data_IF_428376032959
#
_entry.id   IF_428376032959
#
_cell.length_a   1.000
_cell.length_b   1.000
_cell.length_c   1.000
_cell.angle_alpha   90.00
_cell.angle_beta   90.00
_cell.angle_gamma   90.00
#
_symmetry.space_group_name_H-M   'P 1'
#
loop_
_entity.id
_entity.type
_entity.pdbx_description
1 polymer ?
#
# COMPACT_ATOMS: atom_id res chain seq x y z
N UNK A 1 16.02 15.86 1.15
CA UNK A 1 15.24 14.74 2.47
C UNK A 1 16.17 14.46 3.93
N UNK A 2 15.34 14.72 4.64
CA UNK A 2 15.12 14.79 6.00
C UNK A 2 15.43 12.95 6.02
N UNK A 3 16.71 12.39 6.67
CA UNK A 3 17.09 10.48 6.78
C UNK A 3 17.35 10.95 8.28
N UNK A 4 16.81 9.26 8.60
CA UNK A 4 16.89 9.26 10.10
C UNK A 4 18.00 9.00 10.47
N UNK A 5 19.20 9.03 9.73
CA UNK A 5 20.80 9.12 9.48
C UNK A 5 21.27 10.92 10.17
N UNK A 6 20.35 11.70 10.19
CA UNK A 6 21.07 12.87 10.01
C UNK A 6 20.34 13.40 11.88
N UNK A 7 21.16 13.94 12.11
CA UNK A 7 20.66 14.83 13.75
C UNK A 7 19.98 15.54 13.39
N UNK A 8 18.82 15.79 14.05
CA UNK A 8 17.04 16.61 14.36
C UNK A 8 16.59 15.62 13.17
N UNK A 9 16.30 14.82 12.73
CA UNK A 9 15.46 14.17 12.32
C UNK A 9 14.28 13.49 13.22
N UNK A 10 13.33 14.09 13.36
CA UNK A 10 12.07 13.78 14.18
C UNK A 10 10.88 13.32 13.65
N UNK A 11 10.11 12.75 14.19
CA UNK A 11 9.08 11.67 13.58
C UNK A 11 8.37 10.86 15.07
N UNK A 12 7.41 9.79 15.22
CA UNK A 12 6.21 8.95 15.53
C UNK A 12 7.93 8.16 16.68
N UNK A 13 7.68 8.56 18.02
CA UNK A 13 9.23 7.38 18.87
C UNK A 13 8.27 6.87 20.00
N UNK A 14 8.87 5.75 20.08
CA UNK A 14 8.26 4.58 21.29
C UNK A 14 8.60 5.69 22.47
N UNK A 15 8.09 6.36 22.71
CA UNK A 15 7.75 7.39 24.66
C UNK A 15 7.60 6.43 25.86
N UNK A 16 7.02 5.62 25.27
CA UNK A 16 6.42 5.04 26.66
C UNK A 16 4.99 5.54 27.36
N UNK A 17 4.64 6.32 26.56
CA UNK A 17 3.95 7.49 27.03
C UNK A 17 2.40 7.60 26.13
N UNK A 18 2.82 7.82 25.27
CA UNK A 18 1.91 7.94 23.66
C UNK A 18 2.32 6.70 23.03
N UNK A 19 3.37 6.27 22.62
CA UNK A 19 3.58 5.25 21.46
C UNK A 19 4.34 3.98 22.33
N UNK A 20 3.34 3.33 22.62
CA UNK A 20 3.85 1.91 23.68
C UNK A 20 5.26 1.12 22.66
N UNK A 21 4.97 1.18 21.76
CA UNK A 21 5.81 0.13 20.93
C UNK A 21 4.93 -0.14 18.96
N UNK A 22 5.68 -1.07 18.57
CA UNK A 22 5.15 -1.50 17.38
C UNK A 22 3.76 -1.30 17.18
N UNK A 23 2.71 -1.09 16.05
CA UNK A 23 1.36 -0.85 15.89
C UNK A 23 1.07 -2.34 15.90
N UNK A 24 1.58 -3.33 15.16
CA UNK A 24 0.93 -4.74 15.00
C UNK A 24 0.54 -4.77 16.52
N UNK A 25 1.83 -4.75 17.70
CA UNK A 25 2.06 -5.42 19.17
C UNK A 25 1.01 -4.38 19.76
N UNK A 26 0.69 -3.14 19.60
CA UNK A 26 -0.72 -2.57 20.18
C UNK A 26 -2.12 -3.21 19.74
N UNK A 27 -2.01 -3.19 18.25
CA UNK A 27 -3.08 -4.15 17.94
C UNK A 27 -3.77 -5.49 18.59
N UNK A 28 -1.53 -6.21 18.73
CA UNK A 28 -2.29 -7.46 19.13
C UNK A 28 -2.70 -7.35 21.08
N UNK A 29 -1.79 -6.79 21.62
CA UNK A 29 -2.37 -5.91 23.19
C UNK A 29 -3.96 -5.64 23.05
N UNK A 30 -4.55 -5.39 21.96
CA UNK A 30 -5.95 -4.56 22.41
C UNK A 30 -5.91 -3.12 22.35
N UNK A 31 -4.63 -2.17 22.61
CA UNK A 31 -4.27 -1.08 22.50
C UNK A 31 -4.56 -0.39 21.22
N UNK A 32 -6.03 -0.28 21.21
CA UNK A 32 -6.47 0.86 19.81
C UNK A 32 -8.43 0.67 19.91
N UNK A 33 -8.38 2.35 19.20
CA UNK A 33 -9.83 2.50 19.32
C UNK A 33 -10.35 1.69 18.46
N UNK A 34 -12.03 1.04 18.97
CA UNK A 34 -12.87 0.02 18.78
C UNK A 34 -13.71 0.60 17.45
N UNK A 35 -12.89 1.01 16.52
CA UNK A 35 -13.70 1.67 14.88
C UNK A 35 -13.38 1.02 13.82
N UNK A 36 -13.96 0.91 12.96
CA UNK A 36 -14.10 0.21 11.75
C UNK A 36 -12.82 0.96 10.79
N UNK A 37 -11.64 0.38 10.26
CA UNK A 37 -11.05 0.97 9.19
C UNK A 37 -10.90 0.31 7.96
N UNK A 38 -10.29 1.31 7.50
CA UNK A 38 -10.06 0.95 5.85
C UNK A 38 -9.14 1.66 5.43
N UNK A 39 -8.07 0.93 4.55
CA UNK A 39 -6.69 0.77 4.54
C UNK A 39 -6.14 0.32 3.34
N UNK A 40 -4.83 0.36 3.06
CA UNK A 40 -4.34 0.17 1.71
C UNK A 40 -3.23 1.16 1.17
N UNK A 41 -2.87 0.56 0.11
CA UNK A 41 -1.85 1.38 -0.57
C UNK A 41 -1.90 1.70 -1.83
N UNK A 42 -1.40 2.21 -2.59
CA UNK A 42 -1.24 2.52 -4.49
C UNK A 42 -0.61 1.19 -4.79
N UNK A 43 -0.43 0.93 -5.93
CA UNK A 43 0.02 0.08 -6.78
C UNK A 43 1.14 0.15 -7.42
N UNK A 44 2.43 1.42 -7.26
CA UNK A 44 3.34 1.66 -7.40
C UNK A 44 3.83 2.35 -6.27
N UNK A 45 3.20 2.06 -4.50
CA UNK A 45 3.05 3.65 -3.56
C UNK A 45 5.09 2.97 -3.32
N UNK A 46 5.63 3.39 -4.12
CA UNK A 46 7.65 3.11 -3.55
C UNK A 46 7.97 4.70 -3.34
N UNK A 47 9.40 4.20 -2.65
CA UNK A 47 10.08 5.12 -2.82
C UNK A 47 11.69 4.65 -3.10
N UNK A 48 12.18 4.55 -4.14
CA UNK A 48 12.85 3.94 -4.83
C UNK A 48 14.25 4.51 -4.65
N UNK A 49 14.38 4.85 -2.99
CA UNK A 49 15.92 5.34 -3.25
C UNK A 49 17.35 4.88 -3.55
N UNK A 50 17.15 4.06 -3.57
CA UNK A 50 18.09 2.56 -4.70
C UNK A 50 17.26 2.11 -6.00
N UNK A 51 18.28 2.27 -7.12
CA UNK A 51 17.63 2.42 -8.20
C UNK A 51 18.68 1.30 -9.32
N UNK A 52 19.85 1.12 -8.26
CA UNK A 52 20.78 0.09 -9.22
C UNK A 52 19.93 -1.75 -8.33
N UNK A 53 20.28 -2.64 -9.24
CA UNK A 53 19.64 -3.82 -8.90
C UNK A 53 20.24 -4.66 -8.23
N UNK A 54 21.19 -4.89 -8.49
CA UNK A 54 22.69 -5.40 -8.29
C UNK A 54 22.94 -5.25 -6.19
N UNK A 55 22.40 -3.65 -6.41
CA UNK A 55 22.13 -3.55 -4.68
C UNK A 55 20.83 -4.04 -3.97
N UNK A 56 20.13 -3.36 -4.75
CA UNK A 56 18.36 -3.95 -3.98
C UNK A 56 18.59 -5.17 -4.00
N UNK A 57 18.80 -6.21 -4.85
CA UNK A 57 18.95 -7.35 -4.39
C UNK A 57 19.99 -8.15 -3.20
N UNK A 58 21.36 -7.32 -3.40
CA UNK A 58 21.82 -7.93 -2.36
C UNK A 58 21.28 -7.27 -0.62
N UNK A 59 20.37 -6.66 -0.34
CA UNK A 59 19.70 -5.93 0.59
C UNK A 59 18.82 -7.49 1.14
N UNK A 60 18.09 -8.14 0.48
CA UNK A 60 17.42 -9.34 0.74
C UNK A 60 18.41 -10.25 1.12
N UNK A 61 19.89 -9.98 0.93
CA UNK A 61 21.20 -11.30 1.31
C UNK A 61 20.62 -12.70 1.20
N UNK A 62 20.41 -13.81 2.15
CA UNK A 62 20.02 -15.23 1.43
C UNK A 62 19.07 -15.61 0.35
N UNK A 63 18.29 -14.29 0.78
CA UNK A 63 16.65 -14.71 0.28
C UNK A 63 16.92 -13.45 -1.17
N UNK A 64 17.82 -12.94 -1.88
CA UNK A 64 18.10 -12.26 -3.18
C UNK A 64 17.96 -12.92 -4.18
N UNK A 65 17.97 -14.55 -4.28
CA UNK A 65 17.61 -15.73 -5.59
C UNK A 65 15.75 -15.07 -5.52
N UNK A 66 15.30 -15.48 -4.43
CA UNK A 66 13.99 -15.65 -4.44
C UNK A 66 13.36 -14.62 -4.32
N UNK A 67 13.83 -12.87 -4.02
CA UNK A 67 13.55 -11.95 -4.56
C UNK A 67 13.72 -11.29 -5.95
N UNK A 68 14.75 -11.82 -6.87
CA UNK A 68 14.79 -11.80 -8.62
C UNK A 68 14.13 -12.38 -8.72
N UNK A 69 13.30 -13.79 -8.20
CA UNK A 69 12.34 -14.73 -9.15
C UNK A 69 11.04 -13.64 -8.92
N UNK A 70 10.45 -12.97 -8.06
CA UNK A 70 9.36 -12.71 -7.80
C UNK A 70 9.28 -10.63 -8.61
N UNK A 71 10.31 -10.19 -8.44
CA UNK A 71 10.69 -8.65 -8.70
C UNK A 71 10.73 -8.55 -10.17
N UNK A 72 12.09 -9.80 -10.68
CA UNK A 72 12.68 -9.48 -12.19
C UNK A 72 13.01 -10.30 -12.64
N UNK A 73 11.64 -11.47 -13.17
CA UNK A 73 11.91 -13.12 -12.87
C UNK A 73 12.79 -13.21 -14.75
N UNK A 74 12.37 -12.17 -15.73
CA UNK A 74 12.86 -12.03 -16.53
C UNK A 74 14.58 -11.20 -16.89
N UNK A 75 14.57 -10.47 -15.82
CA UNK A 75 15.99 -9.74 -15.83
C UNK A 75 15.76 -8.42 -16.45
N UNK A 76 14.57 -8.20 -16.89
CA UNK A 76 14.56 -7.05 -17.69
C UNK A 76 13.83 -5.87 -17.67
N UNK A 77 13.73 -5.53 -16.25
CA UNK A 77 13.00 -4.58 -15.49
C UNK A 77 14.74 -3.43 -15.27
N UNK A 78 13.77 -2.07 -15.32
CA UNK A 78 15.13 -1.22 -14.76
C UNK A 78 14.82 -1.17 -13.67
N UNK A 79 15.93 -0.76 -12.94
CA UNK A 79 16.25 -0.63 -11.63
C UNK A 79 15.12 0.54 -10.73
N UNK A 80 14.51 1.15 -11.25
CA UNK A 80 13.62 2.03 -11.14
C UNK A 80 12.91 1.23 -10.87
N UNK A 81 11.86 0.95 -11.55
CA UNK A 81 11.07 -0.32 -11.87
C UNK A 81 11.55 -1.39 -10.50
N UNK A 82 12.18 -2.15 -10.36
CA UNK A 82 12.53 -2.89 -9.18
C UNK A 82 12.44 -2.49 -7.85
N UNK A 83 13.32 -0.87 -7.60
CA UNK A 83 12.82 -0.37 -6.24
C UNK A 83 11.75 0.10 -5.88
N UNK A 84 10.69 0.52 -7.34
CA UNK A 84 9.35 1.25 -6.63
C UNK A 84 8.95 -0.20 -5.84
N UNK A 85 9.03 -1.31 -6.55
CA UNK A 85 8.19 -2.72 -6.34
C UNK A 85 8.97 -3.17 -5.33
N UNK A 86 9.92 -3.21 -4.83
CA UNK A 86 10.55 -3.45 -3.37
C UNK A 86 10.15 -2.79 -2.18
N UNK A 87 10.21 -1.41 -2.48
CA UNK A 87 9.94 -0.33 -1.78
C UNK A 87 8.98 0.00 -1.46
N UNK A 88 7.71 -0.08 -1.84
CA UNK A 88 6.03 -0.34 -2.31
C UNK A 88 5.82 -1.57 -1.36
N UNK A 89 6.39 -2.55 -1.62
CA UNK A 89 5.81 -3.67 -0.60
C UNK A 89 6.35 -3.79 0.54
N UNK A 90 7.28 -3.31 0.51
CA UNK A 90 7.78 -3.13 2.48
C UNK A 90 7.46 -2.64 3.09
N UNK A 91 7.47 -1.02 2.48
CA UNK A 91 6.89 0.23 3.15
C UNK A 91 5.55 0.44 3.30
N UNK A 92 4.80 0.02 2.31
CA UNK A 92 3.37 0.43 2.31
C UNK A 92 2.51 -0.26 2.29
N UNK A 93 2.41 -1.44 1.24
CA UNK A 93 1.42 -2.26 0.78
C UNK A 93 1.70 -3.62 1.51
N UNK A 94 2.52 -4.38 2.01
CA UNK A 94 2.45 -5.47 2.99
C UNK A 94 2.14 -4.59 4.69
N UNK A 95 2.49 -3.44 4.63
CA UNK A 95 1.92 -2.83 6.12
C UNK A 95 0.99 -2.45 6.48
N UNK A 96 0.09 -2.16 5.32
CA UNK A 96 -1.58 -1.87 5.13
C UNK A 96 -2.38 -3.24 5.10
N UNK A 97 -1.59 -4.18 4.58
CA UNK A 97 -2.01 -5.70 4.69
C UNK A 97 -2.26 -6.34 6.07
N UNK A 98 -0.98 -6.39 7.00
CA UNK A 98 -0.74 -6.58 8.44
C UNK A 98 -1.91 -6.02 8.64
N UNK A 99 -1.89 -4.42 9.19
CA UNK A 99 -2.64 -3.88 9.78
C UNK A 99 -4.16 -4.33 9.69
N UNK A 100 -4.31 -4.96 8.48
CA UNK A 100 -6.28 -5.14 8.19
C UNK A 100 -6.20 -6.62 8.98
N UNK A 101 -5.18 -7.28 8.44
CA UNK A 101 -5.27 -8.65 9.50
C UNK A 101 -5.49 -8.70 10.74
N UNK A 102 -4.34 -7.73 11.26
CA UNK A 102 -4.19 -7.79 12.71
C UNK A 102 -5.38 -7.69 13.50
N UNK A 103 -5.98 -6.65 13.01
CA UNK A 103 -7.22 -5.82 13.24
C UNK A 103 -8.79 -6.88 13.30
N UNK A 104 -8.49 -7.59 12.06
CA UNK A 104 -9.58 -8.26 11.99
C UNK A 104 -9.55 -9.90 12.93
N UNK A 105 -8.18 -10.08 13.00
CA UNK A 105 -7.88 -11.23 14.22
C UNK A 105 -8.63 -10.68 15.68
N UNK A 106 -8.92 -9.84 16.01
CA UNK A 106 -9.12 -8.52 16.93
C UNK A 106 -10.57 -8.36 17.02
N UNK A 107 -11.32 -8.99 15.94
CA UNK A 107 -12.76 -8.63 15.42
C UNK A 107 -13.14 -7.62 15.40
N UNK A 108 -12.46 -6.71 14.73
CA UNK A 108 -12.72 -5.19 14.59
C UNK A 108 -12.76 -5.29 12.42
N UNK A 109 -13.64 -4.71 12.14
CA UNK A 109 -14.29 -4.27 10.68
C UNK A 109 -12.67 -3.96 10.38
N UNK A 110 -11.87 -4.44 9.49
CA UNK A 110 -10.66 -3.86 8.50
C UNK A 110 -10.99 -4.02 6.83
N UNK A 111 -11.06 -2.92 5.86
CA UNK A 111 -11.99 -3.38 4.77
C UNK A 111 -9.96 -2.85 4.05
N UNK A 112 -9.19 -3.69 3.25
CA UNK A 112 -8.13 -3.60 3.00
C UNK A 112 -8.22 -3.45 0.82
N UNK A 113 -7.68 -1.98 0.82
CA UNK A 113 -7.92 -1.80 -0.63
C UNK A 113 -6.27 -1.64 -1.36
N UNK A 114 -6.25 -1.77 -2.71
CA UNK A 114 -5.03 -1.20 -3.43
C UNK A 114 -6.26 -0.20 -4.71
N UNK A 115 -5.28 0.63 -4.51
CA UNK A 115 -5.32 1.94 -5.52
C UNK A 115 -4.54 1.57 -6.94
N UNK A 116 -5.21 1.07 -7.92
CA UNK A 116 -4.51 0.41 -9.14
C UNK A 116 -4.42 1.66 -10.18
N UNK A 117 -5.40 2.55 -10.05
CA UNK A 117 -5.41 3.76 -11.29
C UNK A 117 -4.03 4.05 -11.43
N UNK A 118 -3.60 4.60 -12.48
CA UNK A 118 -1.97 5.18 -12.79
C UNK A 118 -2.71 6.40 -13.82
N UNK A 119 -2.06 7.64 -14.06
CA UNK A 119 -2.37 8.33 -15.38
C UNK A 119 -1.30 8.05 -15.91
N UNK A 120 -1.68 7.86 -17.42
CA UNK A 120 -0.12 7.29 -18.46
C UNK A 120 0.78 8.11 -17.88
N UNK A 121 1.51 9.11 -17.45
CA UNK A 121 2.14 9.69 -17.53
C UNK A 121 3.08 8.40 -16.25
N UNK A 122 2.51 8.41 -15.18
CA UNK A 122 3.01 7.80 -14.28
C UNK A 122 2.83 6.29 -14.18
N UNK A 123 2.11 6.06 -15.27
CA UNK A 123 2.30 4.49 -15.30
C UNK A 123 3.99 4.36 -16.34
N UNK A 124 3.54 4.65 -16.94
CA UNK A 124 5.26 5.04 -17.94
C UNK A 124 6.46 5.33 -17.11
N UNK A 125 6.41 6.20 -16.38
CA UNK A 125 7.64 6.81 -15.25
C UNK A 125 7.77 5.58 -14.15
N UNK A 126 6.72 5.03 -13.44
CA UNK A 126 6.61 4.08 -12.55
C UNK A 126 5.97 2.71 -12.03
N UNK A 127 5.59 2.34 -13.45
CA UNK A 127 4.96 0.87 -13.45
C UNK A 127 3.56 0.86 -12.93
N UNK A 128 3.01 2.06 -12.39
CA UNK A 128 1.91 2.02 -11.65
C UNK A 128 1.16 3.42 -11.14
N UNK A 129 0.26 3.01 -10.03
CA UNK A 129 0.01 4.51 -9.11
C UNK A 129 1.28 4.79 -8.36
N UNK A 130 1.94 6.21 -8.05
CA UNK A 130 2.80 6.42 -7.09
C UNK A 130 2.62 6.63 -5.98
N UNK A 131 3.08 7.06 -4.94
CA UNK A 131 2.58 7.20 -3.73
C UNK A 131 2.12 8.38 -3.72
N UNK A 132 0.79 8.65 -3.02
CA UNK A 132 -0.27 9.52 -2.46
C UNK A 132 -0.88 9.83 -3.59
N UNK A 133 -0.93 9.37 -5.12
CA UNK A 133 -1.84 9.74 -6.04
C UNK A 133 -2.96 9.62 -6.28
N UNK A 134 -3.51 8.83 -5.53
CA UNK A 134 -5.14 8.45 -4.84
C UNK A 134 -5.20 9.87 -4.47
N UNK A 135 -5.47 10.65 -3.86
CA UNK A 135 -5.53 11.49 -3.51
C UNK A 135 -6.66 12.46 -4.33
N UNK A 136 -6.40 12.90 -5.77
CA UNK A 136 -7.18 13.84 -5.83
C UNK A 136 -8.35 12.95 -6.16
N UNK A 137 -8.53 11.51 -6.58
CA UNK A 137 -9.80 10.47 -6.63
C UNK A 137 -10.84 10.96 -5.08
N UNK A 138 -9.98 10.00 -3.88
CA UNK A 138 -10.34 10.59 -3.06
C UNK A 138 -11.21 11.65 -2.52
N UNK A 139 -10.58 12.90 -2.96
CA UNK A 139 -11.38 13.89 -2.86
C UNK A 139 -12.09 14.46 -3.87
N UNK A 140 -12.31 13.63 -5.36
CA UNK A 140 -12.80 14.57 -6.37
C UNK A 140 -12.37 15.73 -6.80
N UNK A 141 -10.93 15.70 -6.78
CA UNK A 141 -10.71 17.37 -7.43
C UNK A 141 -9.51 16.60 -8.22
N UNK A 142 -9.69 16.12 -9.05
CA UNK A 142 -8.45 15.00 -10.28
C UNK A 142 -8.63 16.54 -11.43
N UNK A 143 -9.65 17.41 -11.78
CA UNK A 143 -9.65 18.36 -12.52
C UNK A 143 -8.54 19.47 -11.85
N UNK A 144 -8.83 19.28 -10.74
CA UNK A 144 -7.59 20.72 -9.86
C UNK A 144 -6.35 20.62 -10.02
N UNK A 145 -5.96 19.37 -10.26
CA UNK A 145 -4.50 18.73 -10.15
C UNK A 145 -3.49 19.47 -10.97
N UNK A 146 -2.37 19.82 -10.42
CA UNK A 146 -1.65 20.79 -11.15
C UNK A 146 -0.79 19.84 -12.09
N UNK A 147 -0.36 18.79 -11.18
CA UNK A 147 0.92 17.69 -12.10
C UNK A 147 1.12 17.41 -13.42
N UNK A 148 -0.59 17.02 -14.02
CA UNK A 148 -0.76 16.24 -15.03
C UNK A 148 -2.04 17.19 -15.36
N UNK A 149 -2.83 17.03 -16.67
CA UNK A 149 -3.66 17.35 -17.28
C UNK A 149 -4.72 16.10 -16.99
N UNK A 150 -6.01 15.92 -16.44
CA UNK A 150 -6.89 15.01 -16.54
C UNK A 150 -6.84 14.72 -18.31
N UNK A 151 -7.33 13.32 -17.74
CA UNK A 151 -7.52 12.55 -19.20
C UNK A 151 -8.95 11.32 -18.93
N UNK A 152 -9.48 11.24 -19.88
CA UNK A 152 -10.98 10.78 -20.15
C UNK A 152 -11.48 9.65 -19.11
N UNK A 153 -10.39 8.58 -18.73
CA UNK A 153 -11.17 7.88 -17.54
C UNK A 153 -10.70 7.97 -16.44
N UNK A 154 -10.50 9.19 -16.02
CA UNK A 154 -10.03 10.07 -14.12
C UNK A 154 -11.83 10.05 -13.59
N UNK A 155 -12.32 10.87 -14.59
CA UNK A 155 -13.77 11.14 -13.74
C UNK A 155 -14.52 10.00 -14.12
N UNK A 156 -14.74 8.89 -13.80
CA UNK A 156 -15.31 7.70 -13.28
C UNK A 156 -14.59 7.21 -12.34
N UNK A 157 -12.91 6.83 -12.57
CA UNK A 157 -12.43 6.63 -11.60
C UNK A 157 -12.49 7.74 -10.28
N UNK A 158 -12.43 9.46 -10.17
CA UNK A 158 -12.59 9.69 -9.38
C UNK A 158 -13.95 9.73 -8.42
N UNK A 159 -14.53 9.74 -9.25
CA UNK A 159 -16.28 9.44 -8.81
C UNK A 159 -16.53 8.09 -8.06
N UNK A 160 -15.87 7.19 -8.20
CA UNK A 160 -16.08 5.76 -7.19
C UNK A 160 -15.37 5.81 -6.37
N UNK A 161 -14.25 6.26 -6.67
CA UNK A 161 -13.16 6.35 -5.23
C UNK A 161 -13.85 7.25 -4.34
N UNK A 162 -14.36 8.81 -4.61
CA UNK A 162 -14.49 9.37 -4.04
C UNK A 162 -16.02 8.99 -3.48
N UNK A 163 -17.16 8.04 -3.68
CA UNK A 163 -18.01 7.35 -3.41
C UNK A 163 -18.07 6.36 -2.22
N UNK A 164 -16.80 5.31 -2.35
CA UNK A 164 -16.74 4.51 -1.82
C UNK A 164 -15.73 5.10 -0.28
N UNK A 165 -15.07 6.14 -0.29
CA UNK A 165 -14.86 7.19 1.02
C UNK A 165 -15.96 7.58 1.61
N UNK A 166 -16.91 8.40 1.13
CA UNK A 166 -18.23 9.06 1.35
C UNK A 166 -18.92 7.54 2.17
N UNK A 167 -19.24 6.52 2.19
CA UNK A 167 -19.85 5.53 1.95
C UNK A 167 -19.08 5.24 3.42
N UNK A 168 -18.22 4.87 3.41
CA UNK A 168 -17.38 4.38 4.64
C UNK A 168 -17.43 5.43 5.67
N UNK A 169 -17.03 6.58 5.28
CA UNK A 169 -17.55 7.73 6.64
C UNK A 169 -18.79 7.88 6.61
N UNK A 170 -20.23 7.71 6.14
CA UNK A 170 -21.06 7.54 6.84
C UNK A 170 -21.78 6.45 7.35
N UNK A 171 -20.98 5.22 7.29
CA UNK A 171 -21.68 3.97 7.88
C UNK A 171 -20.34 2.91 8.18
N UNK A 172 -19.19 3.36 7.97
CA UNK A 172 -18.27 2.84 8.92
C UNK A 172 -18.04 1.24 7.67
N UNK A 173 -18.73 1.10 6.33
CA UNK A 173 -18.80 0.20 5.70
C UNK A 173 -18.37 1.00 4.07
N UNK A 174 -17.91 0.63 3.15
CA UNK A 174 -17.27 1.03 1.93
C UNK A 174 -18.61 0.88 0.84
N UNK A 175 -18.77 -0.34 0.63
CA UNK A 175 -19.92 -1.16 -0.06
C UNK A 175 -20.28 -2.31 0.33
N UNK A 176 -21.25 -2.88 -0.22
CA UNK A 176 -21.97 -4.28 -0.38
C UNK A 176 -21.09 -5.42 -1.00
N UNK A 177 -20.52 -5.34 -1.75
CA UNK A 177 -19.60 -5.94 -2.45
C UNK A 177 -18.08 -5.77 -1.58
N UNK A 178 -17.92 -5.19 -1.25
CA UNK A 178 -16.21 -5.20 -0.13
C UNK A 178 -16.26 -5.58 0.95
N UNK A 179 -16.47 -6.73 1.40
CA UNK A 179 -16.49 -7.19 2.27
C UNK A 179 -15.07 -6.64 3.00
N UNK A 180 -15.69 -7.24 4.98
CA UNK A 180 -14.27 -6.94 5.61
C UNK A 180 -13.26 -8.11 5.42
N UNK A 181 -12.33 -7.27 5.25
CA UNK A 181 -10.93 -8.59 4.98
C UNK A 181 -11.25 -9.63 6.59
N UNK A 182 -10.39 -10.50 6.46
CA UNK A 182 -9.85 -11.45 7.32
C UNK A 182 -8.35 -11.77 8.20
N UNK A 183 -8.31 -12.52 8.94
CA UNK A 183 -7.07 -12.46 9.74
C UNK A 183 -5.86 -13.07 8.56
N UNK A 184 -6.27 -13.82 7.72
CA UNK A 184 -5.53 -14.61 6.71
C UNK A 184 -5.81 -14.20 5.16
N UNK A 185 -6.72 -13.33 4.89
CA UNK A 185 -7.12 -12.78 4.03
C UNK A 185 -5.92 -12.60 3.35
N UNK A 186 -6.16 -13.29 1.34
CA UNK A 186 -5.23 -13.53 0.12
C UNK A 186 -5.86 -12.62 -0.91
N UNK A 187 -7.27 -11.51 -0.37
CA UNK A 187 -7.74 -10.91 -1.23
C UNK A 187 -7.81 -9.13 -1.22
N UNK A 188 -8.28 -8.47 -1.94
CA UNK A 188 -8.22 -6.90 -1.90
C UNK A 188 -8.90 -6.30 -2.97
N UNK A 189 -9.77 -5.33 -2.17
CA UNK A 189 -10.60 -4.51 -3.22
C UNK A 189 -9.31 -3.69 -3.99
N UNK A 190 -9.09 -4.15 -5.56
CA UNK A 190 -8.58 -3.26 -6.62
C UNK A 190 -9.65 -2.14 -7.41
N UNK A 191 -9.37 -1.22 -7.01
CA UNK A 191 -9.72 0.40 -7.26
C UNK A 191 -8.71 1.02 -8.52
N UNK A 192 -9.03 0.42 -10.26
CA UNK A 192 -8.25 0.98 -11.26
C UNK A 192 -9.62 1.88 -12.17
N UNK A 193 -9.21 1.73 -13.27
CA UNK A 193 -10.05 2.54 -14.81
C UNK A 193 -11.29 1.13 -15.00
N UNK A 194 -10.81 -0.07 -14.63
CA UNK A 194 -12.11 -1.43 -14.97
C UNK A 194 -13.25 -1.06 -13.79
N UNK A 195 -12.81 -0.90 -12.41
CA UNK A 195 -14.00 -0.49 -11.68
C UNK A 195 -13.33 -0.96 -10.35
N UNK A 196 -13.77 -1.22 -9.20
CA UNK A 196 -13.99 -1.69 -8.01
C UNK A 196 -14.50 -2.79 -7.75
N UNK A 197 -13.26 -4.11 -7.89
CA UNK A 197 -13.41 -5.68 -7.73
C UNK A 197 -12.75 -5.95 -6.62
N UNK A 198 -13.15 -6.50 -5.55
CA UNK A 198 -12.56 -7.82 -5.00
C UNK A 198 -12.27 -9.02 -5.51
N UNK A 199 -10.92 -9.13 -5.54
CA UNK A 199 -9.96 -10.12 -6.32
C UNK A 199 -9.06 -10.21 -5.24
N UNK A 200 -8.21 -11.96 -5.90
CA UNK A 200 -7.09 -12.49 -5.34
C UNK A 200 -6.11 -11.05 -5.57
N UNK A 201 -5.20 -11.12 -4.33
CA UNK A 201 -4.17 -9.85 -4.81
C UNK A 201 -3.46 -9.48 -5.55
N UNK A 202 -3.35 -8.88 -6.54
CA UNK A 202 -1.87 -9.89 -7.40
C UNK A 202 -0.34 -9.60 -7.61
N UNK A 203 -0.24 -9.19 -6.13
CA UNK A 203 1.06 -8.85 -5.15
C UNK A 203 1.22 -9.65 -4.18
N UNK A 204 0.42 -10.91 -4.27
CA UNK A 204 -0.16 -12.16 -2.86
C UNK A 204 1.55 -12.38 -2.57
N UNK A 205 2.04 -13.26 -3.89
CA UNK A 205 3.70 -13.97 -3.96
C UNK A 205 4.75 -12.97 -3.31
N UNK A 206 4.81 -11.83 -3.04
CA UNK A 206 5.77 -10.65 -3.17
C UNK A 206 5.31 -10.23 -1.72
N UNK A 207 4.31 -10.28 -1.33
CA UNK A 207 3.57 -9.90 -0.17
C UNK A 207 3.81 -10.81 1.02
N UNK A 208 3.64 -12.25 0.65
CA UNK A 208 3.75 -13.85 1.48
C UNK A 208 5.21 -13.49 1.68
N UNK A 209 6.08 -13.29 0.35
CA UNK A 209 7.51 -13.53 1.09
C UNK A 209 8.23 -11.90 1.47
N UNK A 210 7.22 -11.07 1.86
CA UNK A 210 7.99 -10.00 2.42
C UNK A 210 7.51 -9.94 4.02
N UNK A 211 6.36 -10.50 4.32
CA UNK A 211 5.57 -11.13 5.68
C UNK A 211 6.65 -11.95 6.32
N UNK A 212 7.24 -12.74 5.62
CA UNK A 212 8.32 -13.53 5.32
C UNK A 212 9.79 -12.93 6.08
N UNK A 213 10.32 -11.53 5.64
CA UNK A 213 10.88 -10.79 6.31
C UNK A 213 10.77 -10.13 7.58
N UNK A 214 9.67 -9.70 7.69
CA UNK A 214 9.50 -9.10 9.17
C UNK A 214 9.35 -10.36 9.89
N UNK A 215 9.26 -11.65 9.93
CA UNK A 215 9.02 -12.52 10.80
C UNK A 215 10.41 -12.52 11.63
N UNK A 216 11.78 -12.36 10.69
CA UNK A 216 13.30 -13.13 10.91
C UNK A 216 14.04 -12.11 11.72
N UNK A 217 13.39 -10.85 12.08
CA UNK A 217 14.04 -9.82 13.03
C UNK A 217 13.86 -10.46 15.04
#
# INVERSE_FOLDING_TARGET
MMTMAKPGYSGPMVDGRTIFGASIDAIAAGLYAKVPVMVGANSADGFPMVTDKEKIFEAYGDKAPQARKLYDPAGTETGLIVGTMTSADKMFIEPARAVARALTERGQPAYLFRFGYAHPDFQKAMGGAPHASELPYVFDTVAERGQVKMVAPEAAVAKRTHDLWVAFARSGKPDVNWPAATATDTKVMLIDEKGAVHIEDPYRARLDFVETLAAGN
#
